data_IF_116411078418
#
_entry.id   IF_116411078418
#
_cell.length_a   1.000
_cell.length_b   1.000
_cell.length_c   1.000
_cell.angle_alpha   90.00
_cell.angle_beta   90.00
_cell.angle_gamma   90.00
#
_symmetry.space_group_name_H-M   'P 1'
#
loop_
_entity.id
_entity.type
_entity.pdbx_description
1 polymer ?
#
# COMPACT_ATOMS: atom_id res chain seq x y z
N UNK A 1 9.45 -7.86 27.15
CA UNK A 1 10.03 -6.19 26.54
C UNK A 1 8.67 -6.33 25.83
N UNK A 2 8.17 -4.90 25.57
CA UNK A 2 6.89 -4.73 24.79
C UNK A 2 7.43 -4.74 23.10
N UNK A 3 6.75 -5.31 22.02
CA UNK A 3 6.89 -5.43 20.73
C UNK A 3 7.05 -3.64 20.10
N UNK A 4 6.55 -2.56 20.62
CA UNK A 4 6.49 -1.16 20.78
C UNK A 4 8.03 -0.81 20.84
N UNK A 5 8.32 -1.28 22.48
CA UNK A 5 9.72 -1.29 22.59
C UNK A 5 10.66 -1.61 21.80
N UNK A 6 10.85 -2.82 21.22
CA UNK A 6 11.65 -3.59 20.16
C UNK A 6 11.93 -2.90 18.80
N UNK A 7 10.50 -2.14 18.06
CA UNK A 7 10.40 -1.73 16.74
C UNK A 7 11.36 -0.04 17.56
N UNK A 8 10.54 0.39 18.52
CA UNK A 8 11.31 2.13 18.97
C UNK A 8 12.64 2.17 19.03
N UNK A 9 13.56 1.00 19.15
CA UNK A 9 15.03 0.66 19.01
C UNK A 9 15.57 0.55 17.68
N UNK A 10 14.74 0.15 16.73
CA UNK A 10 15.37 -0.10 15.24
C UNK A 10 15.29 1.36 14.44
N UNK A 11 16.77 1.29 13.82
CA UNK A 11 16.50 2.58 12.59
C UNK A 11 15.67 2.54 11.77
N UNK A 12 15.67 3.86 11.09
CA UNK A 12 14.58 3.96 9.72
C UNK A 12 15.27 2.44 8.81
N UNK A 13 16.28 2.35 8.56
CA UNK A 13 16.50 1.55 7.50
C UNK A 13 15.95 -0.08 7.88
N UNK A 14 16.47 0.06 9.38
CA UNK A 14 16.07 -1.52 9.85
C UNK A 14 14.58 -1.87 10.01
N UNK A 15 13.99 -1.17 10.35
CA UNK A 15 12.48 -0.50 10.24
C UNK A 15 12.27 -1.27 8.81
N UNK A 16 12.42 -0.72 7.59
CA UNK A 16 12.09 -0.92 6.26
C UNK A 16 12.10 -2.53 6.30
N UNK A 17 13.68 -2.97 6.33
CA UNK A 17 14.23 -4.11 6.76
C UNK A 17 13.14 -5.34 7.49
N UNK A 18 12.78 -4.66 8.51
CA UNK A 18 11.61 -5.70 9.19
C UNK A 18 10.56 -5.96 8.31
N UNK A 19 10.15 -4.44 8.04
CA UNK A 19 8.68 -4.45 7.33
C UNK A 19 9.01 -5.67 5.95
N UNK A 20 9.51 -5.74 4.97
CA UNK A 20 9.88 -7.23 4.24
C UNK A 20 9.80 -8.13 4.96
N UNK A 21 10.54 -8.02 5.64
CA UNK A 21 10.37 -9.69 6.64
C UNK A 21 8.96 -9.87 6.88
N UNK A 22 8.83 -9.61 7.65
CA UNK A 22 7.31 -9.65 8.28
C UNK A 22 6.23 -9.54 6.66
N UNK A 23 6.27 -8.75 5.56
CA UNK A 23 5.37 -8.73 4.88
C UNK A 23 5.42 -10.54 4.22
N UNK A 24 6.79 -10.76 3.74
CA UNK A 24 7.34 -12.05 3.56
C UNK A 24 6.35 -13.29 4.11
N UNK A 25 6.83 -12.97 5.62
CA UNK A 25 5.93 -14.01 6.63
C UNK A 25 4.85 -14.13 6.42
N UNK A 26 4.23 -12.91 6.13
CA UNK A 26 2.44 -13.05 6.46
C UNK A 26 1.87 -13.29 5.04
N UNK A 27 2.68 -13.27 4.32
CA UNK A 27 2.01 -13.36 2.40
C UNK A 27 2.25 -14.88 2.14
N UNK A 28 3.41 -15.56 3.02
CA UNK A 28 3.59 -16.71 2.97
C UNK A 28 2.20 -17.63 3.04
N UNK A 29 1.25 -17.61 4.27
CA UNK A 29 0.11 -18.21 4.64
C UNK A 29 -1.17 -17.16 4.61
N UNK A 30 -1.85 -16.97 3.34
CA UNK A 30 -2.69 -15.83 2.99
C UNK A 30 -3.94 -15.98 3.88
N UNK A 31 -4.43 -17.85 3.71
CA UNK A 31 -5.46 -18.29 4.72
C UNK A 31 -5.71 -17.62 6.37
N UNK A 32 -4.38 -17.71 6.89
CA UNK A 32 -4.84 -17.35 8.39
C UNK A 32 -5.01 -15.86 8.42
N UNK A 33 -4.73 -14.82 7.44
CA UNK A 33 -5.24 -13.90 7.76
C UNK A 33 -6.55 -13.74 7.06
N UNK A 34 -7.64 -13.31 7.74
CA UNK A 34 -9.11 -13.06 7.51
C UNK A 34 -9.51 -11.20 6.77
N UNK A 35 -9.71 -11.54 5.71
CA UNK A 35 -10.30 -10.17 5.58
C UNK A 35 -10.98 -9.72 6.50
N UNK A 36 -11.35 -8.32 7.03
CA UNK A 36 -12.92 -8.08 7.15
C UNK A 36 -13.59 -7.77 6.66
N UNK A 37 -14.72 -8.26 7.52
CA UNK A 37 -16.33 -8.41 6.79
C UNK A 37 -16.53 -7.14 6.04
N UNK A 38 -15.95 -5.83 5.80
CA UNK A 38 -16.48 -4.79 5.13
C UNK A 38 -15.78 -5.38 3.94
N UNK A 39 -14.49 -6.08 3.74
CA UNK A 39 -13.96 -5.97 2.69
C UNK A 39 -14.61 -6.20 1.27
N UNK A 40 -15.27 -7.32 1.29
CA UNK A 40 -16.07 -7.67 0.28
C UNK A 40 -17.02 -6.92 -0.41
N UNK A 41 -17.76 -5.69 0.59
CA UNK A 41 -18.68 -4.33 0.03
C UNK A 41 -17.90 -3.18 -0.95
N UNK A 42 -16.66 -2.78 -0.23
CA UNK A 42 -15.63 -2.02 -0.62
C UNK A 42 -15.39 -2.29 -2.30
N UNK A 43 -14.84 -4.18 -2.46
CA UNK A 43 -14.83 -4.21 -4.11
C UNK A 43 -15.81 -4.41 -4.78
N UNK A 44 -16.90 -5.10 -4.14
CA UNK A 44 -17.98 -4.51 -4.64
C UNK A 44 -18.61 -3.23 -5.34
N UNK A 45 -18.27 -2.33 -4.76
CA UNK A 45 -18.96 -1.17 -5.03
C UNK A 45 -17.79 -0.12 -6.00
N UNK A 46 -16.01 -0.93 -6.30
CA UNK A 46 -15.12 -0.41 -6.73
C UNK A 46 -15.26 -1.01 -8.08
N UNK A 47 -15.69 -2.17 -8.33
CA UNK A 47 -16.21 -3.08 -9.44
C UNK A 47 -17.39 -2.32 -10.34
N UNK A 48 -18.71 -2.00 -9.54
CA UNK A 48 -19.94 -1.54 -10.00
C UNK A 48 -19.61 0.05 -11.00
N UNK A 49 -18.59 0.55 -10.29
CA UNK A 49 -17.61 2.31 -10.80
C UNK A 49 -16.15 2.00 -11.31
N UNK A 50 -16.01 1.19 -12.65
CA UNK A 50 -14.20 1.54 -12.63
C UNK A 50 -14.62 2.66 -13.89
N UNK A 51 -13.07 2.94 -13.48
CA UNK A 51 -12.04 4.44 -14.31
C UNK A 51 -12.95 3.94 -15.67
N UNK A 52 -13.51 5.37 -16.04
CA UNK A 52 -13.80 5.23 -17.82
C UNK A 52 -12.09 5.45 -18.16
N UNK A 53 -10.89 5.59 -17.46
CA UNK A 53 -9.37 5.48 -17.91
C UNK A 53 -9.04 4.44 -18.36
N UNK A 54 -8.72 3.72 -19.19
CA UNK A 54 -7.57 2.62 -19.36
C UNK A 54 -6.60 2.25 -18.14
N UNK A 55 -6.60 1.35 -17.16
CA UNK A 55 -5.44 1.09 -16.71
C UNK A 55 -3.77 1.30 -17.18
N UNK A 56 -3.17 2.23 -16.68
CA UNK A 56 -1.92 2.45 -16.82
C UNK A 56 -1.32 1.20 -16.76
N UNK A 57 0.39 1.00 -17.12
CA UNK A 57 1.23 0.14 -16.48
C UNK A 57 1.88 0.42 -15.48
N UNK A 58 2.47 -0.03 -14.32
CA UNK A 58 3.01 0.85 -13.19
C UNK A 58 3.88 1.66 -13.27
N UNK A 59 5.12 1.80 -13.96
CA UNK A 59 5.89 2.75 -14.65
C UNK A 59 5.17 3.90 -14.96
N UNK A 60 4.34 3.97 -15.54
CA UNK A 60 3.27 4.85 -16.04
C UNK A 60 2.10 5.75 -15.19
N UNK A 61 1.97 4.67 -14.32
CA UNK A 61 1.16 5.44 -13.58
C UNK A 61 2.12 5.72 -12.06
N UNK A 62 3.63 5.50 -11.92
CA UNK A 62 4.26 6.87 -11.02
C UNK A 62 4.62 7.81 -11.72
N UNK A 63 4.80 7.80 -12.88
CA UNK A 63 4.90 9.14 -13.85
C UNK A 63 4.04 9.95 -13.47
N UNK A 64 2.57 9.13 -13.79
CA UNK A 64 1.34 10.17 -13.49
C UNK A 64 1.16 10.85 -12.96
N UNK A 65 1.35 10.42 -11.18
CA UNK A 65 1.26 10.72 -10.19
C UNK A 65 2.11 12.04 -9.87
N UNK A 66 3.48 11.93 -10.73
CA UNK A 66 4.29 12.57 -10.43
C UNK A 66 4.20 13.69 -11.05
N UNK A 67 4.25 13.69 -12.35
CA UNK A 67 3.67 15.11 -12.95
C UNK A 67 1.78 15.89 -12.58
N UNK A 68 1.15 14.85 -11.97
CA UNK A 68 0.26 15.92 -11.45
C UNK A 68 0.53 16.11 -9.75
N UNK A 69 1.35 15.96 -9.62
CA UNK A 69 2.01 16.76 -8.08
C UNK A 69 3.27 17.74 -8.46
N UNK A 70 3.65 17.87 -9.31
CA UNK A 70 4.63 18.95 -9.69
C UNK A 70 3.85 20.34 -10.40
N UNK A 71 2.87 19.53 -11.01
CA UNK A 71 1.80 20.60 -11.61
C UNK A 71 0.83 21.32 -10.56
N UNK A 72 0.87 20.67 -9.24
CA UNK A 72 -0.11 21.30 -8.47
C UNK A 72 0.92 22.08 -7.51
N UNK A 73 2.27 21.99 -7.73
CA UNK A 73 3.18 22.90 -6.78
C UNK A 73 3.55 23.90 -7.60
N UNK A 74 3.57 24.42 -9.27
CA UNK A 74 3.73 25.29 -9.92
C UNK A 74 2.88 26.35 -10.28
N UNK A 75 1.42 26.04 -9.47
CA UNK A 75 0.05 26.63 -9.46
C UNK A 75 -0.20 27.42 -8.06
N UNK A 76 0.40 26.89 -7.25
CA UNK A 76 0.64 27.78 -6.12
C UNK A 76 2.11 28.67 -5.51
#
# INVERSE_FOLDING_TARGET
MSLENMLSALTPNEKIAAMDILWRDLSATPTQIVSPDWHGDVLATRSQKPSSEPPLGLDAAFDDVRDRLDARRTQG
#
